data_IF_523469542434
#
_entry.id   IF_523469542434
#
_cell.length_a   1.000
_cell.length_b   1.000
_cell.length_c   1.000
_cell.angle_alpha   90.00
_cell.angle_beta   90.00
_cell.angle_gamma   90.00
#
_symmetry.space_group_name_H-M   'P 1'
#
loop_
_entity.id
_entity.type
_entity.pdbx_description
1 polymer ?
#
# COMPACT_ATOMS: atom_id res chain seq x y z
N UNK A 1 12.43 -4.28 -10.58
CA UNK A 1 11.39 -3.09 -10.62
C UNK A 1 10.26 -3.41 -10.35
N UNK A 2 9.88 -4.80 -10.87
CA UNK A 2 8.47 -5.31 -10.98
C UNK A 2 8.40 -5.74 -9.35
N UNK A 3 9.19 -6.70 -8.79
CA UNK A 3 9.18 -7.05 -7.07
C UNK A 3 7.78 -6.85 -6.28
N UNK A 4 7.75 -5.64 -6.36
CA UNK A 4 6.60 -5.18 -5.36
C UNK A 4 5.31 -5.71 -5.71
N UNK A 5 5.10 -5.09 -7.62
CA UNK A 5 4.04 -4.91 -7.98
C UNK A 5 3.54 -6.50 -7.89
N UNK A 6 4.34 -7.38 -8.23
CA UNK A 6 3.96 -8.94 -8.07
C UNK A 6 4.24 -9.84 -7.02
N UNK A 7 4.57 -8.86 -5.83
CA UNK A 7 4.11 -9.35 -4.17
C UNK A 7 2.54 -8.94 -4.48
N UNK A 8 2.49 -7.82 -4.42
CA UNK A 8 1.15 -7.14 -4.16
C UNK A 8 -0.13 -7.88 -5.32
N UNK A 9 -0.16 -8.28 -6.11
CA UNK A 9 -0.97 -9.41 -7.26
C UNK A 9 -1.29 -10.64 -6.17
N UNK A 10 0.24 -11.15 -5.98
CA UNK A 10 0.26 -12.32 -5.46
C UNK A 10 -0.23 -12.97 -4.04
N UNK A 11 -0.35 -11.28 -3.03
CA UNK A 11 -1.41 -11.23 -2.01
C UNK A 11 -2.73 -11.53 -2.08
N UNK A 12 -2.96 -10.23 -2.94
CA UNK A 12 -4.82 -10.46 -4.28
C UNK A 12 -5.40 -11.73 -4.29
N UNK A 13 -4.48 -12.36 -5.56
CA UNK A 13 -4.81 -13.47 -5.65
C UNK A 13 -4.79 -14.46 -4.27
N UNK A 14 -3.96 -14.68 -3.29
CA UNK A 14 -3.78 -15.57 -2.18
C UNK A 14 -5.03 -15.56 -1.14
N UNK A 15 -5.65 -14.07 -1.01
CA UNK A 15 -6.40 -13.95 -0.22
C UNK A 15 -8.34 -13.12 -1.02
N UNK A 16 -7.85 -13.52 -2.52
CA UNK A 16 -9.13 -13.82 -3.06
C UNK A 16 -9.70 -12.66 -2.73
N UNK A 17 -8.95 -11.25 -3.28
CA UNK A 17 -8.91 -9.79 -3.21
C UNK A 17 -8.70 -9.55 -4.67
N UNK A 18 -9.88 -8.71 -5.60
CA UNK A 18 -9.51 -8.17 -6.45
C UNK A 18 -8.66 -6.99 -6.41
N UNK A 19 -7.33 -7.07 -7.35
CA UNK A 19 -6.74 -5.45 -7.14
C UNK A 19 -6.84 -4.53 -7.46
N UNK A 20 -6.70 -3.48 -6.54
CA UNK A 20 -7.19 -2.20 -6.87
C UNK A 20 -6.06 -1.17 -7.91
N UNK A 21 -6.77 -0.69 -8.57
CA UNK A 21 -5.88 -0.07 -10.04
C UNK A 21 -5.32 1.18 -9.30
N UNK A 22 -6.12 2.15 -8.26
CA UNK A 22 -5.27 3.18 -7.76
C UNK A 22 -3.99 2.82 -6.81
N UNK A 23 -4.19 1.85 -6.36
CA UNK A 23 -3.21 1.38 -4.99
C UNK A 23 -1.72 1.19 -6.40
N UNK A 24 -2.37 0.36 -7.58
CA UNK A 24 -1.04 -0.04 -8.37
C UNK A 24 -0.25 1.19 -8.95
N UNK A 25 -1.46 1.89 -9.37
CA UNK A 25 -0.80 3.35 -9.79
C UNK A 25 -0.05 3.99 -8.93
N UNK A 26 -0.35 3.90 -7.72
CA UNK A 26 0.51 5.01 -6.56
C UNK A 26 1.74 3.99 -6.16
N UNK A 27 2.17 2.73 -6.79
CA UNK A 27 3.23 1.83 -6.51
C UNK A 27 3.91 2.28 -7.58
N UNK A 28 3.38 2.29 -9.08
CA UNK A 28 4.27 2.35 -10.00
C UNK A 28 5.15 3.89 -10.21
N UNK A 29 4.10 5.22 -9.30
CA UNK A 29 4.67 6.43 -9.08
C UNK A 29 5.73 6.41 -8.33
N UNK A 30 5.85 5.69 -7.23
CA UNK A 30 6.51 5.35 -6.55
C UNK A 30 8.20 4.47 -7.05
N UNK A 31 7.51 3.37 -7.48
CA UNK A 31 8.48 3.08 -8.24
C UNK A 31 9.65 3.86 -9.35
N UNK A 32 8.90 4.58 -9.75
CA UNK A 32 9.37 5.78 -10.66
C UNK A 32 10.08 6.86 -10.16
N UNK A 33 9.85 7.28 -8.98
CA UNK A 33 10.13 8.29 -8.24
C UNK A 33 11.55 8.07 -7.88
N UNK A 34 12.86 9.26 -8.65
CA UNK A 34 14.28 8.92 -8.24
C UNK A 34 14.58 9.69 -7.06
N UNK A 35 13.45 10.28 -5.80
CA UNK A 35 14.19 11.09 -4.78
C UNK A 35 13.91 10.14 -3.12
N UNK A 36 14.67 10.44 -2.58
CA UNK A 36 14.63 9.48 -1.45
C UNK A 36 13.96 9.35 -0.43
N UNK A 37 12.64 10.07 -0.70
CA UNK A 37 11.31 9.55 -0.22
C UNK A 37 10.31 9.07 -0.76
N UNK A 38 10.05 7.60 -0.56
CA UNK A 38 9.13 6.84 -0.94
C UNK A 38 8.00 6.73 -0.23
N UNK A 39 7.15 7.96 -0.51
CA UNK A 39 5.95 8.12 0.37
C UNK A 39 4.44 7.08 -0.26
N UNK A 40 3.64 6.75 0.49
CA UNK A 40 2.65 5.90 -0.14
C UNK A 40 1.53 6.60 -0.08
N UNK A 41 0.78 7.22 -0.90
CA UNK A 41 -0.16 8.37 -0.35
C UNK A 41 -1.84 7.35 -0.91
N UNK A 42 -2.19 7.65 0.06
CA UNK A 42 -3.91 6.91 -0.08
C UNK A 42 -4.60 7.65 -0.14
N UNK A 43 -4.79 9.37 0.11
CA UNK A 43 -5.18 10.04 0.49
C UNK A 43 -6.56 10.13 -0.83
N UNK A 44 -8.11 10.41 0.07
CA UNK A 44 -9.48 10.16 -0.68
C UNK A 44 -9.71 8.80 -1.06
N UNK A 45 -8.80 8.00 -1.31
CA UNK A 45 -9.41 6.48 -1.33
C UNK A 45 -10.13 5.95 -0.35
N UNK A 46 -11.24 5.35 -1.16
CA UNK A 46 -12.40 4.38 -0.22
C UNK A 46 -11.63 2.83 -0.45
N UNK A 47 -10.83 2.56 0.66
CA UNK A 47 -9.96 1.52 0.26
C UNK A 47 -10.84 0.11 0.92
N UNK A 48 -11.05 -0.84 0.61
CA UNK A 48 -12.12 -1.99 1.29
C UNK A 48 -10.79 -2.60 2.16
N UNK A 49 -11.53 -3.31 3.64
CA UNK A 49 -10.72 -3.67 4.87
C UNK A 49 -9.72 -4.94 4.18
N UNK A 50 -9.77 -5.76 3.17
CA UNK A 50 -8.94 -6.51 2.87
C UNK A 50 -7.88 -6.06 1.73
N UNK A 51 -8.14 -4.82 1.25
CA UNK A 51 -7.01 -4.39 0.67
C UNK A 51 -5.69 -3.63 1.20
N UNK A 52 -6.14 -2.98 2.75
CA UNK A 52 -5.80 -2.12 3.68
C UNK A 52 -4.63 -3.10 4.03
N UNK A 53 -4.86 -4.22 4.68
CA UNK A 53 -4.55 -6.01 5.45
C UNK A 53 -3.39 -6.15 4.20
N UNK A 54 -3.73 -6.34 3.05
CA UNK A 54 -2.98 -6.50 2.80
C UNK A 54 -1.71 -5.53 2.23
N UNK A 55 -2.09 -4.45 2.24
CA UNK A 55 -0.64 -2.95 1.61
C UNK A 55 0.10 -3.52 3.08
N UNK A 56 -0.73 -3.31 4.24
CA UNK A 56 0.61 -3.85 5.68
C UNK A 56 0.80 -5.02 5.34
N UNK A 57 0.88 -5.75 5.43
CA UNK A 57 1.56 -7.13 4.78
C UNK A 57 2.49 -6.86 3.92
N UNK A 58 2.57 -6.28 2.81
CA UNK A 58 3.45 -5.93 1.77
C UNK A 58 4.24 -4.97 2.31
N UNK A 59 4.04 -4.21 2.83
CA UNK A 59 4.77 -2.87 3.61
C UNK A 59 5.62 -3.34 4.74
N UNK A 60 5.42 -4.91 5.24
CA UNK A 60 6.45 -5.57 6.01
C UNK A 60 7.06 -6.28 5.23
N UNK A 61 7.41 -6.43 4.61
CA UNK A 61 8.16 -7.52 3.71
C UNK A 61 8.87 -6.60 2.68
N UNK A 62 8.76 -5.51 2.15
CA UNK A 62 9.61 -4.22 1.60
C UNK A 62 10.51 -3.11 2.50
N UNK A 63 11.67 -2.82 2.52
CA UNK A 63 12.02 -1.93 2.99
C UNK A 63 12.16 -0.48 2.13
N UNK A 64 11.38 -0.58 0.87
CA UNK A 64 11.88 0.31 -0.16
C UNK A 64 10.83 1.91 0.12
N UNK A 65 9.85 1.49 1.02
CA UNK A 65 9.08 2.75 1.64
C UNK A 65 9.67 3.29 3.31
N UNK A 66 9.73 4.43 3.17
CA UNK A 66 9.72 5.10 4.05
C UNK A 66 8.69 5.73 4.83
N UNK A 67 7.84 6.28 4.12
CA UNK A 67 6.17 6.78 4.96
C UNK A 67 5.13 6.08 4.16
N UNK A 68 4.61 6.56 5.17
CA UNK A 68 2.61 6.14 4.20
C UNK A 68 1.96 7.28 4.70
N UNK A 69 1.09 8.22 3.55
CA UNK A 69 0.26 9.10 3.80
C UNK A 69 -1.01 8.45 4.18
N UNK A 70 -1.41 8.86 4.82
CA UNK A 70 -3.23 8.36 5.50
C UNK A 70 -3.85 9.72 5.84
N UNK A 71 -3.59 10.78 4.98
CA UNK A 71 -4.42 11.93 5.56
C UNK A 71 -5.68 11.88 4.72
N UNK A 72 -6.82 11.86 4.83
CA UNK A 72 -8.17 11.78 3.98
C UNK A 72 -8.81 10.57 3.82
N UNK A 73 -7.84 9.55 4.13
CA UNK A 73 -8.17 8.16 3.57
C UNK A 73 -9.37 7.89 4.38
N UNK A 74 -10.65 7.17 3.70
CA UNK A 74 -12.06 6.61 4.01
C UNK A 74 -11.34 5.32 4.55
N UNK A 75 -10.25 5.23 5.77
CA UNK A 75 -9.95 3.69 5.99
C UNK A 75 -10.76 3.64 7.56
N UNK A 76 -11.40 2.62 7.73
CA UNK A 76 -11.75 1.77 8.93
C UNK A 76 -10.69 2.54 9.59
N UNK A 77 -11.16 2.59 11.00
CA UNK A 77 -9.99 2.97 12.06
C UNK A 77 -9.04 1.59 12.77
N UNK A 78 -9.42 0.13 12.20
CA UNK A 78 -9.39 -0.63 12.38
C UNK A 78 -7.39 -1.05 11.44
N UNK A 79 -7.95 -0.59 10.21
CA UNK A 79 -6.71 -0.31 8.91
C UNK A 79 -5.92 0.79 9.10
N UNK A 80 -6.49 2.13 9.52
CA UNK A 80 -5.67 2.92 9.87
C UNK A 80 -4.14 2.69 10.83
N UNK A 81 -4.93 1.72 11.98
CA UNK A 81 -4.45 1.56 13.60
C UNK A 81 -3.25 0.40 12.83
N UNK A 82 -3.66 -0.44 11.36
CA UNK A 82 -2.84 -1.69 11.14
C UNK A 82 -1.99 -0.63 10.04
N UNK A 83 -1.82 -0.33 9.68
CA UNK A 83 -1.11 0.47 8.50
C UNK A 83 0.27 1.26 9.22
N UNK A 84 -0.45 2.30 10.23
CA UNK A 84 0.41 3.17 10.86
C UNK A 84 1.51 2.06 11.77
N UNK A 85 1.25 0.90 11.97
CA UNK A 85 2.21 0.13 12.56
C UNK A 85 3.55 -0.85 11.21
N UNK A 86 3.52 -0.27 10.44
CA UNK A 86 4.28 -0.37 8.92
C UNK A 86 4.97 0.63 8.65
N UNK A 87 4.90 1.98 8.95
CA UNK A 87 5.70 2.93 8.96
C UNK A 87 5.91 3.93 10.10
N UNK A 88 7.23 3.63 10.38
CA UNK A 88 7.86 4.04 11.33
C UNK A 88 9.18 4.92 11.77
#
# INVERSE_FOLDING_TARGET
>A
MDQFKTLYYDYCKTYYVEPNETILEEIEKILNADNQTKTFNLFSLNIPEAQYTLLGKHFSHDFLYTSIDLNDCNLSNKGRKFLERFVS
#
